data_IF_885429749635
#
_entry.id   IF_885429749635
#
_cell.length_a   1.000
_cell.length_b   1.000
_cell.length_c   1.000
_cell.angle_alpha   90.00
_cell.angle_beta   90.00
_cell.angle_gamma   90.00
#
_symmetry.space_group_name_H-M   'P 1'
#
loop_
_entity.id
_entity.type
_entity.pdbx_description
1 polymer ?
#
# COMPACT_ATOMS: atom_id res chain seq x y z
N UNK A 1 21.60 -15.27 -5.93
CA UNK A 1 21.89 -15.76 -4.85
C UNK A 1 20.23 -15.57 -4.76
N UNK A 2 19.99 -16.89 -3.34
CA UNK A 2 18.27 -17.19 -3.43
C UNK A 2 18.85 -17.36 -1.71
N UNK A 3 17.68 -16.37 -1.24
CA UNK A 3 17.51 -16.77 0.30
C UNK A 3 17.13 -17.98 1.14
N UNK A 4 18.38 -18.49 1.83
CA UNK A 4 17.64 -19.63 2.19
C UNK A 4 16.26 -19.68 3.13
N UNK A 5 15.29 -21.41 3.31
CA UNK A 5 14.23 -20.99 3.73
C UNK A 5 14.77 -21.53 5.48
N UNK A 6 15.59 -21.67 5.88
CA UNK A 6 15.44 -22.26 7.54
C UNK A 6 15.70 -20.40 7.76
N UNK A 7 16.47 -19.44 7.38
CA UNK A 7 16.96 -18.39 8.07
C UNK A 7 15.42 -17.20 7.39
N UNK A 8 14.89 -17.39 6.89
CA UNK A 8 13.15 -17.30 6.56
C UNK A 8 12.55 -17.25 7.32
N UNK A 9 12.31 -18.52 7.69
CA UNK A 9 11.25 -19.37 8.69
C UNK A 9 12.12 -18.86 10.10
N UNK A 10 13.17 -18.85 10.75
CA UNK A 10 13.82 -18.09 11.46
C UNK A 10 13.31 -16.76 12.06
N UNK A 11 13.37 -15.64 11.16
CA UNK A 11 12.84 -14.62 11.14
C UNK A 11 11.36 -14.47 10.99
N UNK A 12 10.61 -15.71 10.51
CA UNK A 12 9.22 -15.28 10.77
C UNK A 12 8.73 -15.74 11.96
N UNK A 13 9.25 -16.85 12.82
CA UNK A 13 8.67 -17.21 14.16
C UNK A 13 9.24 -16.44 15.27
N UNK A 14 10.26 -15.28 15.34
CA UNK A 14 10.57 -14.18 15.81
C UNK A 14 9.60 -13.52 16.05
N UNK A 15 8.76 -13.20 14.83
CA UNK A 15 7.73 -11.74 14.69
C UNK A 15 6.06 -12.12 15.17
N UNK A 16 5.76 -13.82 14.46
CA UNK A 16 4.41 -13.92 14.07
C UNK A 16 3.46 -14.62 15.38
N UNK A 17 2.27 -14.01 15.25
CA UNK A 17 1.63 -14.53 16.29
C UNK A 17 0.24 -15.01 15.62
N UNK A 18 -0.45 -14.97 16.91
CA UNK A 18 -1.69 -16.45 16.35
C UNK A 18 -2.58 -15.77 15.13
N UNK A 19 -2.85 -14.40 14.93
CA UNK A 19 -3.47 -13.81 13.80
C UNK A 19 -2.82 -12.97 12.46
N UNK A 20 -1.24 -13.75 13.14
CA UNK A 20 -0.49 -13.13 11.82
C UNK A 20 -1.11 -13.50 9.83
N UNK A 21 -0.57 -12.19 9.84
CA UNK A 21 -1.26 -12.63 8.10
C UNK A 21 0.46 -12.51 7.61
N UNK A 22 1.00 -13.15 6.22
CA UNK A 22 2.21 -13.09 5.91
C UNK A 22 2.15 -12.68 4.66
N UNK A 23 2.63 -11.74 3.97
CA UNK A 23 2.35 -10.88 2.60
C UNK A 23 3.56 -11.13 2.20
N UNK A 24 4.05 -11.63 0.81
CA UNK A 24 5.17 -11.50 0.29
C UNK A 24 5.07 -10.46 -0.94
N UNK A 25 6.38 -9.46 -0.88
CA UNK A 25 5.89 -7.93 -2.06
C UNK A 25 7.03 -9.26 -3.02
N UNK A 26 6.10 -9.40 -4.11
CA UNK A 26 6.75 -9.72 -5.67
C UNK A 26 5.86 -9.03 -6.33
N UNK A 27 7.07 -9.00 -7.46
CA UNK A 27 6.11 -8.28 -9.11
C UNK A 27 5.35 -9.44 -9.66
N UNK A 28 5.12 -10.57 -9.05
CA UNK A 28 4.53 -11.72 -9.89
C UNK A 28 2.94 -11.54 -9.11
N UNK A 29 3.16 -11.00 -7.86
CA UNK A 29 2.09 -10.70 -7.38
C UNK A 29 0.52 -10.27 -7.74
N UNK A 30 -0.55 -10.68 -7.01
CA UNK A 30 -1.78 -9.82 -7.62
C UNK A 30 -1.45 -8.38 -6.88
N UNK A 31 -1.68 -7.18 -8.35
CA UNK A 31 -1.47 -5.71 -8.00
C UNK A 31 -2.65 -5.31 -6.58
N UNK A 32 -1.69 -4.81 -5.98
CA UNK A 32 -2.16 -3.85 -5.15
C UNK A 32 -3.12 -2.49 -5.58
N UNK A 33 -4.64 -2.45 -4.81
CA UNK A 33 -5.21 -1.62 -5.10
C UNK A 33 -5.76 -1.15 -3.99
N UNK A 34 -7.07 -0.36 -4.42
CA UNK A 34 -7.87 0.40 -3.01
C UNK A 34 -8.57 -0.56 -1.96
N UNK A 35 -9.44 -1.13 -2.94
CA UNK A 35 -10.02 -2.14 -2.07
C UNK A 35 -9.14 -3.21 -1.38
N UNK A 36 -8.06 -3.42 -1.82
CA UNK A 36 -7.02 -4.50 -0.77
C UNK A 36 -6.63 -3.79 0.18
N UNK A 37 -6.56 -2.61 -0.13
CA UNK A 37 -5.90 -1.86 1.17
C UNK A 37 -6.72 -1.98 2.36
N UNK A 38 -8.30 -1.24 1.96
CA UNK A 38 -9.08 -1.55 2.81
C UNK A 38 -9.09 -2.64 3.85
N UNK A 39 -8.76 -3.88 2.73
CA UNK A 39 -8.93 -5.33 3.39
C UNK A 39 -8.06 -5.45 4.44
N UNK A 40 -6.74 -5.60 3.80
CA UNK A 40 -5.89 -5.57 4.83
C UNK A 40 -5.73 -4.59 6.38
N UNK A 41 -6.05 -3.43 6.08
CA UNK A 41 -6.43 -2.45 7.21
C UNK A 41 -7.19 -3.20 8.48
N UNK A 42 -7.62 -4.16 8.20
CA UNK A 42 -8.54 -4.74 9.23
C UNK A 42 -7.75 -5.83 10.08
N UNK A 43 -6.55 -6.40 9.11
CA UNK A 43 -6.16 -7.20 9.65
C UNK A 43 -5.30 -7.16 11.40
N UNK A 44 -5.08 -7.96 11.97
CA UNK A 44 -4.56 -7.58 13.05
C UNK A 44 -3.38 -7.47 13.56
N UNK A 45 -2.28 -8.44 12.54
CA UNK A 45 -1.14 -8.21 12.76
C UNK A 45 -0.66 -8.89 11.14
N UNK A 46 0.50 -8.01 10.48
CA UNK A 46 0.41 -8.00 9.16
C UNK A 46 1.93 -8.12 9.34
N UNK A 47 3.03 -9.33 8.42
CA UNK A 47 4.15 -9.46 8.09
C UNK A 47 4.17 -9.44 7.15
N UNK A 48 5.21 -8.68 6.64
CA UNK A 48 5.60 -7.98 5.04
C UNK A 48 7.34 -8.69 4.66
N UNK A 49 7.16 -9.81 4.23
CA UNK A 49 8.06 -10.60 3.56
C UNK A 49 8.89 -9.79 2.70
N UNK A 50 10.04 -9.40 2.77
CA UNK A 50 11.22 -8.66 1.84
C UNK A 50 12.16 -8.87 1.62
N UNK A 51 11.97 -9.66 -0.02
CA UNK A 51 13.12 -10.82 -0.45
C UNK A 51 14.11 -9.41 -1.34
N UNK A 52 15.38 -10.39 -1.22
CA UNK A 52 16.44 -9.25 -1.88
C UNK A 52 17.29 -10.53 -3.19
N UNK A 53 17.75 -9.96 -4.01
CA UNK A 53 18.63 -10.93 -4.77
C UNK A 53 17.61 -11.73 -5.86
N UNK A 54 17.75 -12.78 -5.73
CA UNK A 54 16.91 -13.13 -7.00
C UNK A 54 15.71 -14.30 -6.61
N UNK A 55 15.69 -13.44 -5.06
CA UNK A 55 14.33 -14.68 -4.55
C UNK A 55 14.46 -15.19 -3.20
N UNK A 56 13.60 -15.91 -2.80
CA UNK A 56 13.46 -16.80 -1.49
C UNK A 56 12.73 -18.08 -1.85
N UNK A 57 13.94 -18.97 -1.16
CA UNK A 57 13.27 -20.19 -1.50
C UNK A 57 11.95 -21.01 -1.28
N UNK A 58 11.35 -21.44 -2.48
CA UNK A 58 9.99 -21.47 -2.59
C UNK A 58 9.43 -22.32 -1.55
N UNK A 59 10.12 -23.47 -1.01
CA UNK A 59 9.27 -24.05 -0.16
C UNK A 59 9.24 -23.15 1.37
N UNK A 60 9.89 -21.99 1.60
CA UNK A 60 9.13 -21.14 2.89
C UNK A 60 7.85 -20.48 2.12
N UNK A 61 7.88 -19.61 1.02
CA UNK A 61 7.03 -19.28 0.31
C UNK A 61 6.10 -20.18 0.82
N UNK A 62 5.86 -21.65 -0.01
CA UNK A 62 4.40 -22.63 0.42
C UNK A 62 4.65 -22.64 1.50
N UNK A 63 5.56 -22.27 2.58
CA UNK A 63 5.16 -23.22 4.07
C UNK A 63 4.20 -22.06 4.72
N UNK A 64 4.70 -20.48 4.52
CA UNK A 64 4.09 -19.42 5.49
C UNK A 64 3.35 -18.13 4.92
N UNK A 65 3.78 -18.28 3.65
CA UNK A 65 2.90 -16.78 2.64
C UNK A 65 1.98 -16.85 2.33
N UNK A 66 0.96 -16.47 3.32
CA UNK A 66 -0.74 -16.19 3.06
C UNK A 66 -1.00 -15.19 1.55
N UNK A 67 0.11 -14.71 1.20
CA UNK A 67 -0.98 -14.00 0.08
C UNK A 67 0.75 -12.92 -0.60
N UNK A 68 0.72 -12.95 -1.86
CA UNK A 68 1.72 -12.21 -2.81
C UNK A 68 0.91 -11.09 -2.83
N UNK A 69 1.85 -9.95 -3.30
CA UNK A 69 1.34 -8.51 -3.78
C UNK A 69 2.53 -7.96 -4.15
N UNK A 70 1.97 -7.48 -5.63
CA UNK A 70 2.42 -6.21 -6.45
C UNK A 70 2.43 -5.26 -6.46
N UNK A 71 3.23 -4.00 -6.66
CA UNK A 71 3.11 -2.43 -6.11
C UNK A 71 3.06 -2.37 -7.85
N UNK A 72 3.48 -2.42 -9.13
CA UNK A 72 3.22 -2.56 -10.66
C UNK A 72 4.40 -3.35 -11.28
N UNK A 73 3.91 -3.86 -12.23
CA UNK A 73 4.70 -4.31 -13.30
C UNK A 73 6.15 -3.59 -13.67
N UNK A 74 6.92 -3.87 -12.72
CA UNK A 74 8.21 -3.62 -12.48
C UNK A 74 8.96 -4.64 -11.41
N UNK A 75 10.10 -4.53 -11.78
CA UNK A 75 11.76 -4.90 -11.03
C UNK A 75 12.35 -4.32 -10.23
N UNK A 76 11.99 -4.31 -8.82
CA UNK A 76 13.06 -3.05 -8.11
C UNK A 76 14.21 -4.29 -6.99
N UNK A 77 14.97 -3.99 -6.34
CA UNK A 77 15.88 -4.21 -6.02
C UNK A 77 16.18 -5.14 -4.75
N UNK A 78 15.10 -4.93 -4.43
CA UNK A 78 14.43 -5.61 -3.18
C UNK A 78 12.65 -5.02 -2.58
N UNK A 79 12.11 -5.88 -1.60
CA UNK A 79 11.03 -5.83 -0.89
C UNK A 79 10.70 -4.80 -0.31
N UNK A 80 11.60 -3.96 0.53
CA UNK A 80 11.28 -3.12 1.28
C UNK A 80 10.55 -1.57 0.67
N UNK A 81 11.02 -1.21 -0.69
CA UNK A 81 10.36 -0.10 -1.00
C UNK A 81 8.69 -0.69 -1.36
N UNK A 82 8.22 -1.70 -1.68
CA UNK A 82 6.72 -1.79 -2.32
C UNK A 82 6.52 -2.45 -0.23
N UNK A 83 6.96 -2.65 0.68
CA UNK A 83 6.78 -2.66 2.00
C UNK A 83 6.16 -1.59 2.62
N UNK A 84 7.00 -0.16 2.41
CA UNK A 84 6.68 0.93 2.32
C UNK A 84 5.40 1.57 1.86
N UNK A 85 5.18 0.93 0.29
CA UNK A 85 4.05 1.28 0.07
C UNK A 85 2.25 0.72 0.56
N UNK A 86 3.16 -0.45 1.20
CA UNK A 86 1.89 -1.49 1.30
C UNK A 86 1.81 -0.51 3.06
N UNK A 87 2.65 0.01 3.55
CA UNK A 87 2.65 0.36 5.26
C UNK A 87 1.92 1.59 4.93
N UNK A 88 2.16 2.79 4.11
CA UNK A 88 1.72 3.96 3.81
C UNK A 88 0.41 4.14 3.36
N UNK A 89 0.01 2.92 2.47
CA UNK A 89 -1.33 2.80 2.10
C UNK A 89 -2.38 2.38 3.28
N UNK A 90 -2.08 1.07 3.95
CA UNK A 90 -2.82 0.41 4.89
C UNK A 90 -2.91 1.43 6.23
N UNK A 91 -1.66 2.28 6.45
CA UNK A 91 -1.83 2.41 7.70
C UNK A 91 -2.67 4.04 7.78
N UNK A 92 -3.31 4.81 6.30
CA UNK A 92 -4.37 5.56 6.22
C UNK A 92 -5.92 4.95 6.46
N UNK A 93 -5.73 4.02 6.60
CA UNK A 93 -7.18 3.22 6.89
C UNK A 93 -7.45 2.73 8.52
N UNK A 94 -5.86 2.79 9.27
CA UNK A 94 -6.02 2.45 10.79
C UNK A 94 -7.05 3.53 11.52
N UNK A 95 -7.39 3.08 12.55
CA UNK A 95 -8.27 4.17 13.25
C UNK A 95 -7.17 5.06 14.11
N UNK A 96 -7.48 6.34 14.42
CA UNK A 96 -6.17 7.33 14.71
C UNK A 96 -5.45 7.65 13.78
N UNK A 97 -5.08 7.36 12.81
CA UNK A 97 -3.98 7.78 12.18
C UNK A 97 -4.50 8.80 11.54
N UNK A 98 -5.63 9.37 10.59
CA UNK A 98 -6.45 10.08 9.70
C UNK A 98 -7.80 10.23 9.63
N UNK A 99 -7.86 11.56 9.84
CA UNK A 99 -9.53 11.62 9.98
C UNK A 99 -10.40 10.69 9.39
N UNK A 100 -11.14 10.43 9.56
CA UNK A 100 -12.28 9.56 8.37
C UNK A 100 -12.68 10.87 7.47
N UNK A 101 -13.20 11.76 7.38
CA UNK A 101 -13.11 12.34 6.06
C UNK A 101 -12.45 12.54 5.34
N UNK A 102 -11.29 12.82 5.86
CA UNK A 102 -9.89 12.70 4.49
C UNK A 102 -9.62 11.56 3.95
N UNK A 103 -10.14 10.33 4.40
CA UNK A 103 -10.48 9.02 3.81
C UNK A 103 -11.31 9.07 2.75
N UNK A 104 -12.36 9.37 3.38
CA UNK A 104 -13.64 9.42 2.06
C UNK A 104 -13.47 10.39 1.14
N UNK A 105 -12.81 11.33 1.23
CA UNK A 105 -12.93 12.23 0.10
C UNK A 105 -11.48 12.10 -0.90
N UNK A 106 -10.94 10.84 -0.40
CA UNK A 106 -9.64 11.10 -1.13
C UNK A 106 -9.83 10.09 -2.63
N UNK A 107 -9.08 10.40 -3.63
CA UNK A 107 -9.42 9.49 -5.31
C UNK A 107 -9.49 7.80 -4.43
N UNK A 108 -10.20 7.02 -5.46
CA UNK A 108 -10.66 5.79 -5.54
C UNK A 108 -11.35 5.16 -4.17
N UNK A 109 -11.53 6.38 -3.14
CA UNK A 109 -12.24 5.82 -1.93
C UNK A 109 -13.90 5.66 -2.31
N UNK A 110 -14.42 6.61 -2.86
CA UNK A 110 -16.05 6.35 -3.82
C UNK A 110 -16.15 6.10 -4.98
N UNK A 111 -15.13 4.79 -5.31
CA UNK A 111 -15.99 3.98 -6.51
C UNK A 111 -14.79 4.31 -7.62
N UNK A 112 -13.45 4.61 -7.31
CA UNK A 112 -12.10 4.75 -8.36
C UNK A 112 -12.30 5.96 -8.77
N UNK A 113 -13.09 7.06 -8.36
CA UNK A 113 -13.10 8.56 -8.69
C UNK A 113 -12.12 9.22 -8.08
N UNK A 114 -11.11 9.63 -9.47
CA UNK A 114 -10.38 10.74 -8.55
C UNK A 114 -11.04 12.21 -8.29
N UNK A 115 -10.03 12.77 -7.12
CA UNK A 115 -10.24 13.89 -7.38
C UNK A 115 -10.69 15.02 -7.69
N UNK A 116 -11.15 16.03 -7.89
CA UNK A 116 -11.44 17.10 -8.68
C UNK A 116 -10.05 17.85 -8.82
N UNK A 117 -10.09 18.65 -9.51
CA UNK A 117 -8.85 19.55 -9.55
C UNK A 117 -8.61 20.68 -8.53
N UNK A 118 -7.26 20.82 -7.74
CA UNK A 118 -7.44 21.65 -7.23
C UNK A 118 -6.65 22.92 -7.25
N UNK A 119 -7.24 24.31 -6.82
CA UNK A 119 -6.61 25.26 -6.83
C UNK A 119 -5.88 25.85 -5.80
N UNK A 120 -5.00 26.98 -5.96
CA UNK A 120 -4.66 27.79 -4.49
C UNK A 120 -4.17 29.26 -5.12
N UNK A 121 -4.34 30.33 -4.17
CA UNK A 121 -3.51 31.70 -5.01
C UNK A 121 -2.38 31.21 -5.59
N UNK A 122 -1.66 32.15 -6.80
CA UNK A 122 -2.79 33.30 -7.00
C UNK A 122 -4.30 33.14 -7.58
N UNK A 123 -4.91 34.13 -7.60
CA UNK A 123 -6.21 33.61 -8.62
C UNK A 123 -6.22 33.46 -10.01
N UNK A 124 -4.50 33.95 -10.24
CA UNK A 124 -4.16 34.13 -11.88
C UNK A 124 -2.83 33.58 -11.84
N UNK A 125 -2.27 32.69 -12.67
CA UNK A 125 -1.23 32.03 -12.72
C UNK A 125 -0.87 31.91 -14.43
N UNK A 126 0.30 32.56 -14.69
CA UNK A 126 0.90 32.68 -16.26
C UNK A 126 -0.43 32.84 -17.45
N UNK A 127 -1.27 33.46 -16.81
CA UNK A 127 -2.89 33.36 -18.01
C UNK A 127 -3.68 32.06 -17.80
N UNK A 128 -3.38 31.45 -16.60
CA UNK A 128 -4.36 30.66 -16.38
C UNK A 128 -5.11 30.84 -14.84
N UNK A 129 -6.66 31.18 -15.25
CA UNK A 129 -7.48 31.83 -14.08
C UNK A 129 -8.07 29.96 -13.13
N UNK A 130 -8.04 30.19 -12.09
CA UNK A 130 -8.88 29.75 -11.60
C UNK A 130 -10.28 29.65 -11.80
N UNK A 131 -11.43 28.52 -12.44
CA UNK A 131 -12.75 28.52 -12.31
C UNK A 131 -13.61 29.10 -11.44
N UNK A 132 -14.46 30.60 -11.80
CA UNK A 132 -15.24 31.12 -11.81
C UNK A 132 -15.87 30.42 -10.25
N UNK A 133 -16.59 29.35 -10.78
CA UNK A 133 -17.33 28.42 -9.59
C UNK A 133 -16.95 28.66 -8.58
N UNK A 134 -15.41 28.87 -8.15
CA UNK A 134 -14.81 28.19 -7.07
C UNK A 134 -14.44 29.16 -6.40
N UNK A 135 -14.56 30.53 -6.88
CA UNK A 135 -14.18 31.68 -6.15
C UNK A 135 -15.18 32.31 -5.85
N UNK A 136 -16.86 31.96 -6.07
CA UNK A 136 -18.03 32.49 -6.12
C UNK A 136 -18.51 32.24 -4.38
N UNK A 137 -17.68 31.05 -3.63
CA UNK A 137 -18.09 30.80 -2.39
C UNK A 137 -19.54 29.88 -2.31
N UNK A 138 -20.16 29.98 -3.30
CA UNK A 138 -21.67 29.40 -3.53
C UNK A 138 -21.41 27.73 -3.09
N UNK A 139 -22.25 27.23 -1.96
CA UNK A 139 -21.98 25.43 -1.63
C UNK A 139 -22.45 25.23 -2.71
#
# INVERSE_FOLDING_TARGET
>A
MVMMPDVVYRAYESVKTENSKVIYLSPQGKTLNQAKVKTLSKEKHIILLCGHYEGIDQRVIDEIVDEEISIGDYVLTGGEIPAMVVIDTVSRYVEGVLSKESIEEESFSNGNLLEYPQYTRPEEFHGMKVPEVLLSRTP
#
